data_IF_059405609905
#
_entry.id   IF_059405609905
#
_cell.length_a   1.000
_cell.length_b   1.000
_cell.length_c   1.000
_cell.angle_alpha   90.00
_cell.angle_beta   90.00
_cell.angle_gamma   90.00
#
_symmetry.space_group_name_H-M   'P 1'
#
loop_
_entity.id
_entity.type
_entity.pdbx_description
1 polymer ?
#
# COMPACT_ATOMS: atom_id res chain seq x y z
N UNK A 1 25.21 2.72 37.91
CA UNK A 1 24.16 1.76 38.00
C UNK A 1 23.42 1.28 36.37
N UNK A 2 23.36 0.61 35.83
CA UNK A 2 22.48 0.30 34.57
C UNK A 2 21.47 0.85 34.72
N UNK A 3 20.45 1.25 34.69
CA UNK A 3 19.09 1.21 34.51
C UNK A 3 18.17 0.15 33.81
N UNK A 4 17.31 -0.71 34.59
CA UNK A 4 16.72 -1.38 33.67
C UNK A 4 16.19 -1.15 32.41
N UNK A 5 16.32 -1.97 30.96
CA UNK A 5 15.16 -0.93 29.84
C UNK A 5 13.90 -1.29 30.46
N UNK A 6 13.83 -0.43 29.62
CA UNK A 6 11.83 0.18 29.26
C UNK A 6 11.11 -0.72 28.67
N UNK A 7 10.30 -1.83 29.49
CA UNK A 7 9.22 -2.82 28.64
C UNK A 7 8.63 -1.41 27.18
N UNK A 8 8.51 -2.40 25.84
CA UNK A 8 8.41 -1.65 24.75
C UNK A 8 6.88 -2.45 24.29
N UNK A 9 5.63 -1.34 24.22
CA UNK A 9 4.43 -2.33 23.92
C UNK A 9 4.60 -2.67 22.25
N UNK A 10 4.00 -2.99 21.44
CA UNK A 10 4.15 -3.90 20.31
C UNK A 10 3.96 -3.15 19.05
N UNK A 11 4.84 -3.23 17.62
CA UNK A 11 4.68 -2.70 16.23
C UNK A 11 3.42 -3.72 15.59
N UNK A 12 2.85 -3.06 15.56
CA UNK A 12 1.48 -4.64 14.57
C UNK A 12 2.19 -3.66 12.91
N UNK A 13 2.08 -4.94 12.61
CA UNK A 13 2.00 -4.36 10.64
C UNK A 13 1.07 -5.00 10.22
N UNK A 14 0.07 -4.53 9.50
CA UNK A 14 -1.22 -4.45 9.07
C UNK A 14 -1.17 -5.89 8.05
N UNK A 15 -1.52 -6.82 8.32
CA UNK A 15 -2.25 -7.96 7.74
C UNK A 15 -3.32 -7.56 6.24
N UNK A 16 -3.07 -8.21 5.29
CA UNK A 16 -4.20 -8.34 4.25
C UNK A 16 -5.33 -9.15 5.09
N UNK A 17 -6.63 -8.52 4.95
CA UNK A 17 -7.93 -9.06 5.20
C UNK A 17 -8.36 -9.89 4.11
N UNK A 18 -8.72 -11.32 4.43
CA UNK A 18 -9.24 -11.93 4.12
C UNK A 18 -8.37 -13.14 3.41
N UNK A 19 -9.23 -14.01 2.46
CA UNK A 19 -8.12 -14.85 1.67
C UNK A 19 -8.06 -13.90 0.14
N UNK A 20 -7.12 -14.65 -0.77
CA UNK A 20 -6.79 -13.54 -1.58
C UNK A 20 -7.81 -14.01 -2.75
N UNK A 21 -8.56 -12.83 -3.43
CA UNK A 21 -9.34 -12.79 -4.22
C UNK A 21 -9.50 -11.94 -5.05
N UNK A 22 -10.22 -11.69 -6.45
CA UNK A 22 -10.64 -10.59 -7.06
C UNK A 22 -11.61 -9.93 -6.85
N UNK A 23 -11.58 -8.84 -7.33
CA UNK A 23 -13.10 -7.77 -7.18
C UNK A 23 -13.80 -8.70 -8.34
N UNK A 24 -14.58 -8.91 -8.46
CA UNK A 24 -16.00 -9.18 -9.68
C UNK A 24 -16.20 -7.74 -10.01
N UNK A 25 -16.79 -6.83 -9.69
CA UNK A 25 -17.02 -5.60 -10.19
C UNK A 25 -18.66 -5.55 -9.63
N UNK A 26 -19.27 -6.57 -8.98
CA UNK A 26 -20.52 -6.96 -8.53
C UNK A 26 -20.78 -6.94 -7.06
N UNK A 27 -22.00 -6.62 -6.68
CA UNK A 27 -22.19 -6.60 -5.36
C UNK A 27 -23.33 -7.44 -4.68
N UNK A 28 -23.37 -7.80 -3.40
CA UNK A 28 -24.22 -8.65 -3.41
C UNK A 28 -25.86 -8.55 -2.86
N UNK A 29 -26.96 -8.92 -1.94
CA UNK A 29 -27.81 -8.50 -2.22
C UNK A 29 -28.04 -7.60 -0.83
N UNK A 30 -26.55 -7.30 0.05
CA UNK A 30 -26.55 -6.43 1.37
C UNK A 30 -25.76 -5.21 0.66
N UNK A 31 -25.65 -5.26 -0.73
CA UNK A 31 -24.59 -4.26 -1.22
C UNK A 31 -23.06 -4.26 -0.68
N UNK A 32 -22.27 -5.80 -0.46
CA UNK A 32 -20.96 -6.08 0.15
C UNK A 32 -20.66 -6.44 -1.56
N UNK A 33 -19.26 -5.62 -1.77
CA UNK A 33 -18.67 -6.72 -2.96
C UNK A 33 -18.76 -8.00 -2.79
N UNK A 34 -18.54 -8.86 -4.06
CA UNK A 34 -18.73 -9.99 -4.49
C UNK A 34 -17.31 -9.91 -4.89
N UNK A 35 -15.94 -11.65 -4.50
CA UNK A 35 -15.00 -11.13 -4.48
C UNK A 35 -14.79 -12.86 -4.69
N UNK A 36 -13.59 -13.36 -5.75
CA UNK A 36 -13.79 -14.68 -6.44
C UNK A 36 -12.60 -15.18 -6.13
N UNK A 37 -12.32 -16.11 -5.31
CA UNK A 37 -10.91 -16.79 -4.86
C UNK A 37 -10.56 -17.07 -6.05
N UNK A 38 -8.90 -17.23 -6.18
CA UNK A 38 -8.08 -17.67 -7.34
C UNK A 38 -8.47 -18.66 -7.99
N UNK A 39 -8.31 -19.84 -6.40
CA UNK A 39 -8.87 -21.34 -7.41
C UNK A 39 -9.56 -21.61 -8.06
N UNK A 40 -10.97 -20.49 -7.67
CA UNK A 40 -12.25 -20.83 -8.53
C UNK A 40 -12.10 -21.05 -10.49
N UNK A 41 -11.24 -19.98 -10.67
CA UNK A 41 -10.45 -20.36 -12.11
C UNK A 41 -9.40 -20.93 -11.92
N UNK A 42 -8.66 -21.14 -11.15
CA UNK A 42 -7.22 -21.35 -11.32
C UNK A 42 -6.87 -23.29 -11.20
N UNK A 43 -7.94 -23.74 -10.70
CA UNK A 43 -7.90 -25.20 -10.45
C UNK A 43 -8.05 -25.51 -11.98
N UNK A 44 -8.23 -25.53 -12.48
CA UNK A 44 -8.48 -26.08 -14.08
C UNK A 44 -7.55 -25.11 -15.48
N UNK A 45 -6.91 -24.23 -14.80
CA UNK A 45 -5.88 -23.02 -15.87
C UNK A 45 -4.55 -24.09 -15.76
N UNK A 46 -3.85 -24.35 -17.00
CA UNK A 46 -2.21 -24.78 -16.92
C UNK A 46 -1.65 -23.63 -16.82
N UNK A 47 -0.94 -23.42 -15.77
CA UNK A 47 0.11 -21.89 -15.61
C UNK A 47 1.06 -22.02 -16.87
N UNK A 48 1.48 -20.31 -17.09
CA UNK A 48 2.51 -20.40 -17.86
C UNK A 48 3.66 -19.43 -17.54
N UNK A 49 4.75 -19.99 -17.41
CA UNK A 49 5.58 -19.08 -16.60
C UNK A 49 6.71 -18.59 -17.79
N UNK A 50 6.12 -18.00 -18.95
CA UNK A 50 6.51 -17.20 -20.19
C UNK A 50 5.43 -15.83 -20.25
N UNK A 51 4.86 -16.08 -19.51
CA UNK A 51 3.65 -14.74 -19.28
C UNK A 51 4.61 -13.70 -18.31
N UNK A 52 5.13 -12.55 -18.59
CA UNK A 52 5.44 -11.45 -18.25
C UNK A 52 4.77 -10.08 -18.47
N UNK A 53 3.78 -9.89 -19.08
CA UNK A 53 3.38 -8.87 -19.33
C UNK A 53 1.57 -8.90 -19.30
N UNK A 54 0.73 -7.63 -18.82
CA UNK A 54 -0.98 -8.02 -18.87
C UNK A 54 -1.26 -8.45 -20.09
N UNK A 55 -0.83 -7.74 -21.53
CA UNK A 55 -1.44 -7.70 -22.46
C UNK A 55 -1.29 -8.98 -23.07
N UNK A 56 -0.55 -10.17 -22.54
CA UNK A 56 -0.62 -11.74 -23.02
C UNK A 56 -1.58 -12.37 -22.21
N UNK A 57 -2.49 -11.85 -21.32
CA UNK A 57 -3.69 -12.34 -20.40
C UNK A 57 -4.82 -12.14 -21.26
N UNK A 58 -5.30 -13.21 -21.68
CA UNK A 58 -6.57 -13.71 -22.74
C UNK A 58 -7.53 -13.94 -21.79
N UNK A 59 -7.92 -14.02 -20.64
CA UNK A 59 -9.04 -14.64 -20.08
C UNK A 59 -9.58 -13.03 -18.64
N UNK A 60 -9.71 -13.67 -17.70
CA UNK A 60 -10.17 -12.53 -16.64
C UNK A 60 -8.95 -11.64 -16.52
N UNK A 61 -7.70 -11.42 -16.49
CA UNK A 61 -7.34 -10.60 -16.05
C UNK A 61 -6.60 -9.34 -17.38
N UNK A 62 -7.50 -9.54 -18.52
CA UNK A 62 -7.44 -8.26 -19.65
C UNK A 62 -7.15 -6.82 -18.51
N UNK A 63 -6.56 -6.48 -19.06
CA UNK A 63 -6.58 -4.76 -18.72
C UNK A 63 -5.55 -4.81 -17.36
N UNK A 64 -4.89 -5.60 -16.99
CA UNK A 64 -3.89 -5.60 -15.87
C UNK A 64 -2.89 -4.86 -16.62
N UNK A 65 -2.12 -3.77 -15.71
CA UNK A 65 -0.77 -2.82 -15.77
C UNK A 65 -0.17 -3.81 -15.38
N UNK A 66 1.14 -4.05 -16.13
CA UNK A 66 2.06 -4.98 -15.47
C UNK A 66 3.34 -4.35 -15.43
N UNK A 67 4.50 -3.98 -14.43
CA UNK A 67 5.54 -2.87 -14.64
C UNK A 67 6.50 -3.76 -13.93
N UNK A 68 7.04 -4.89 -13.72
CA UNK A 68 8.02 -5.71 -13.15
C UNK A 68 9.02 -5.64 -14.04
N UNK A 69 9.20 -5.33 -15.19
CA UNK A 69 10.36 -5.80 -16.23
C UNK A 69 10.21 -7.53 -16.53
N UNK A 70 11.01 -7.58 -16.98
CA UNK A 70 11.19 -9.31 -17.50
C UNK A 70 10.35 -10.43 -16.53
N UNK A 71 9.71 -9.80 -14.96
CA UNK A 71 9.68 -11.03 -14.06
C UNK A 71 8.52 -11.39 -14.86
N UNK A 72 8.13 -12.90 -14.80
CA UNK A 72 6.81 -13.54 -15.01
C UNK A 72 6.12 -14.04 -13.87
N UNK A 73 4.68 -13.76 -13.89
CA UNK A 73 3.65 -13.44 -12.87
C UNK A 73 4.39 -14.51 -11.39
N UNK A 74 4.56 -16.26 -12.20
CA UNK A 74 5.21 -17.14 -11.53
C UNK A 74 6.71 -17.20 -10.96
N UNK A 75 7.06 -15.43 -11.28
CA UNK A 75 8.10 -15.19 -10.10
C UNK A 75 7.83 -14.83 -8.25
N UNK A 76 6.45 -14.86 -8.40
CA UNK A 76 5.64 -14.43 -6.89
C UNK A 76 4.84 -15.23 -6.54
N UNK A 77 3.82 -15.57 -7.91
CA UNK A 77 3.17 -16.93 -7.24
C UNK A 77 3.16 -18.19 -7.53
N UNK A 78 2.56 -19.04 -6.44
CA UNK A 78 2.71 -20.17 -6.80
C UNK A 78 1.78 -20.67 -7.59
N UNK A 79 2.46 -21.65 -8.94
CA UNK A 79 2.04 -22.28 -10.03
C UNK A 79 1.29 -23.61 -9.57
N UNK A 80 1.05 -23.76 -8.91
CA UNK A 80 0.43 -25.28 -7.76
C UNK A 80 -0.69 -25.12 -7.07
N UNK A 81 -0.47 -23.80 -6.76
CA UNK A 81 -1.62 -23.11 -5.44
C UNK A 81 -1.36 -21.55 -5.87
N UNK A 82 -2.47 -21.05 -6.55
CA UNK A 82 -2.90 -19.55 -7.10
C UNK A 82 -3.25 -19.23 -5.94
N UNK A 83 -3.56 -19.46 -4.58
CA UNK A 83 -3.67 -18.43 -3.58
C UNK A 83 -3.25 -18.51 -2.22
N UNK A 84 -1.85 -19.12 -2.82
CA UNK A 84 -0.50 -18.59 -2.06
C UNK A 84 0.32 -17.99 -2.99
N UNK A 85 1.63 -17.78 -2.70
CA UNK A 85 3.29 -16.88 -3.22
C UNK A 85 4.05 -17.90 -3.12
N UNK A 86 5.45 -17.49 -3.76
CA UNK A 86 6.28 -18.38 -3.00
C UNK A 86 7.43 -17.75 -3.09
N UNK A 87 8.43 -18.35 -2.25
CA UNK A 87 10.20 -17.45 -2.54
C UNK A 87 10.82 -18.39 -3.69
N UNK A 88 12.14 -17.67 -3.99
CA UNK A 88 12.81 -17.70 -5.26
C UNK A 88 13.63 -19.42 -5.59
N UNK A 89 13.41 -19.74 -3.90
CA UNK A 89 13.96 -21.19 -3.71
C UNK A 89 12.42 -21.89 -3.28
N UNK A 90 11.66 -21.42 -4.20
CA UNK A 90 9.81 -22.40 -4.44
C UNK A 90 9.41 -22.63 -2.52
N UNK A 91 9.76 -22.36 -2.09
CA UNK A 91 9.24 -22.37 -0.63
C UNK A 91 7.75 -21.06 -0.68
N UNK A 92 6.73 -22.41 -0.57
CA UNK A 92 5.36 -21.71 -0.12
C UNK A 92 5.50 -20.32 1.09
N UNK A 93 4.85 -19.37 1.08
CA UNK A 93 4.38 -18.37 1.63
C UNK A 93 3.14 -17.95 1.70
N UNK A 94 2.68 -17.09 2.85
CA UNK A 94 0.90 -16.75 2.47
C UNK A 94 1.74 -15.49 2.15
N UNK A 95 0.17 -14.60 1.32
CA UNK A 95 -0.09 -13.07 1.21
C UNK A 95 0.46 -11.89 2.46
N UNK A 96 -0.07 -12.40 3.45
CA UNK A 96 0.47 -11.38 4.58
C UNK A 96 2.00 -11.51 4.75
N UNK A 97 3.07 -12.48 3.70
CA UNK A 97 4.39 -12.62 4.38
C UNK A 97 4.60 -11.63 2.91
N UNK A 98 4.32 -11.00 2.12
CA UNK A 98 4.29 -9.96 1.19
C UNK A 98 5.81 -9.54 1.21
N UNK A 99 6.55 -8.76 2.74
CA UNK A 99 7.46 -8.28 2.73
C UNK A 99 8.61 -8.91 2.70
N UNK A 100 8.55 -10.62 2.81
CA UNK A 100 9.44 -11.49 2.74
C UNK A 100 10.07 -11.48 1.16
N UNK A 101 8.92 -11.64 0.54
CA UNK A 101 8.45 -11.67 -0.49
C UNK A 101 9.26 -10.89 -1.70
N UNK A 102 9.18 -9.79 -1.41
CA UNK A 102 9.36 -8.08 -1.96
C UNK A 102 10.68 -8.24 -1.65
N UNK A 103 11.15 -8.69 0.15
CA UNK A 103 12.95 -8.21 0.25
C UNK A 103 13.67 -9.37 -0.15
N UNK A 104 13.50 -10.08 -0.83
CA UNK A 104 14.70 -10.92 -1.84
C UNK A 104 15.22 -9.99 -2.69
N UNK A 105 14.40 -9.11 -3.34
CA UNK A 105 14.89 -7.97 -4.49
C UNK A 105 15.05 -6.30 -4.39
N UNK A 106 14.20 -6.16 -3.39
CA UNK A 106 14.33 -5.35 -2.82
C UNK A 106 14.80 -4.78 -1.45
N UNK A 107 16.23 -5.12 -1.13
CA UNK A 107 16.33 -5.55 -0.05
C UNK A 107 16.58 -4.01 0.67
N UNK A 108 17.60 -3.21 -0.19
CA UNK A 108 17.74 -1.65 0.57
C UNK A 108 16.42 -1.37 0.90
N UNK A 109 15.15 -1.06 0.59
CA UNK A 109 13.50 -0.99 0.79
C UNK A 109 13.16 -1.49 2.20
N UNK A 110 13.20 -2.76 2.40
CA UNK A 110 13.07 -3.84 3.13
C UNK A 110 14.03 -3.10 4.35
N UNK A 111 15.52 -3.14 4.42
CA UNK A 111 16.13 -2.53 5.41
C UNK A 111 16.06 -1.30 5.87
N UNK A 112 15.58 -0.46 5.60
CA UNK A 112 15.09 0.94 4.79
C UNK A 112 13.37 0.70 5.79
N UNK A 113 12.81 0.02 5.70
CA UNK A 113 11.65 -0.54 6.18
C UNK A 113 11.80 -1.02 7.86
N UNK A 114 12.50 -1.59 8.19
CA UNK A 114 13.12 -1.89 9.53
C UNK A 114 13.30 -1.02 9.91
N UNK A 115 14.27 0.00 9.63
CA UNK A 115 14.33 1.49 10.31
C UNK A 115 13.51 2.61 10.53
N UNK A 116 12.59 1.84 10.09
CA UNK A 116 11.08 2.82 10.23
C UNK A 116 11.02 4.18 9.24
N UNK A 117 11.70 4.06 8.02
CA UNK A 117 11.51 5.28 7.16
C UNK A 117 10.31 4.78 6.04
N UNK A 118 9.85 3.74 6.14
CA UNK A 118 8.63 3.40 4.86
C UNK A 118 7.32 2.37 6.23
N UNK A 119 6.47 2.45 5.67
CA UNK A 119 5.02 1.75 6.17
C UNK A 119 4.32 2.56 6.84
N UNK A 120 4.83 4.24 6.74
CA UNK A 120 3.83 4.90 7.61
C UNK A 120 3.95 4.47 8.80
N UNK A 121 3.46 5.00 10.38
CA UNK A 121 3.26 4.83 11.58
C UNK A 121 2.29 5.38 12.03
N UNK A 122 1.21 4.80 12.39
CA UNK A 122 0.63 5.16 13.17
C UNK A 122 0.03 4.88 14.84
N UNK A 123 -0.29 5.54 15.69
CA UNK A 123 0.31 5.17 17.38
C UNK A 123 1.34 6.04 17.90
N UNK A 124 1.52 5.44 18.82
CA UNK A 124 3.07 6.07 19.34
C UNK A 124 4.34 6.02 18.82
N UNK A 125 5.07 6.59 18.26
CA UNK A 125 6.32 6.65 18.62
C UNK A 125 7.07 6.53 19.98
N UNK A 126 6.88 6.31 20.68
CA UNK A 126 7.62 6.39 22.30
C UNK A 126 6.78 4.65 22.12
N UNK A 127 7.45 3.55 22.27
CA UNK A 127 7.25 2.42 22.31
C UNK A 127 6.71 2.03 24.16
N UNK A 128 7.22 3.44 24.80
CA UNK A 128 6.94 2.53 25.62
C UNK A 128 5.80 3.35 26.59
N UNK A 129 4.80 4.13 25.88
CA UNK A 129 3.93 4.99 25.75
C UNK A 129 2.40 3.79 25.19
N UNK A 130 2.81 3.58 24.45
CA UNK A 130 1.69 2.55 23.74
C UNK A 130 2.41 1.84 21.92
N UNK A 131 0.94 1.13 21.66
CA UNK A 131 1.30 0.41 20.24
C UNK A 131 1.08 1.50 19.76
N UNK A 132 2.33 0.91 18.19
CA UNK A 132 2.07 1.68 16.98
C UNK A 132 1.45 0.40 15.83
N UNK A 133 1.18 0.61 15.12
CA UNK A 133 0.52 0.15 13.83
C UNK A 133 0.81 1.11 12.14
N UNK A 134 2.06 -0.22 11.72
CA UNK A 134 2.43 0.27 10.19
C UNK A 134 2.24 -0.77 8.96
N UNK A 135 2.35 -0.17 7.56
CA UNK A 135 1.40 -0.49 6.75
C UNK A 135 2.88 -2.08 5.90
N UNK A 136 2.67 -2.82 5.15
CA UNK A 136 3.35 -3.54 4.48
C UNK A 136 3.51 -2.57 3.17
N UNK A 137 4.07 -3.41 2.43
CA UNK A 137 4.49 -2.97 0.97
C UNK A 137 3.33 -2.68 -0.29
N UNK A 138 2.50 -3.69 -0.04
CA UNK A 138 1.56 -3.27 -0.83
C UNK A 138 -0.05 -2.73 -0.15
N UNK A 139 -0.19 -2.46 1.07
CA UNK A 139 -0.82 -1.31 1.56
C UNK A 139 -0.73 -0.05 0.27
N UNK A 140 0.45 0.25 0.24
CA UNK A 140 0.61 1.65 -0.41
C UNK A 140 1.47 1.85 -2.27
N UNK A 141 2.07 0.51 -2.14
CA UNK A 141 2.20 0.07 -3.63
C UNK A 141 1.10 -1.08 -4.33
N UNK A 142 0.96 -0.88 -5.78
CA UNK A 142 0.35 -2.15 -6.41
C UNK A 142 1.36 -3.04 -6.73
N UNK A 143 1.18 -4.15 -6.18
CA UNK A 143 2.49 -5.11 -6.42
C UNK A 143 2.74 -5.84 -7.68
N UNK A 144 1.74 -5.54 -8.68
CA UNK A 144 1.89 -5.57 -10.46
C UNK A 144 2.76 -4.20 -10.93
N UNK A 145 2.69 -3.04 -10.27
CA UNK A 145 3.16 -2.12 -11.36
C UNK A 145 3.67 -0.99 -9.67
N UNK A 146 4.62 -1.28 -9.02
CA UNK A 146 4.68 -0.32 -7.88
C UNK A 146 5.22 0.98 -7.69
N UNK A 147 6.00 1.07 -8.69
CA UNK A 147 6.19 2.45 -8.95
C UNK A 147 4.98 3.61 -8.80
N UNK A 148 5.00 4.63 -7.70
CA UNK A 148 4.02 5.40 -7.81
C UNK A 148 3.92 6.52 -8.84
N UNK A 149 2.59 6.78 -9.34
CA UNK A 149 2.86 7.83 -10.45
C UNK A 149 2.97 9.02 -10.02
N UNK A 150 3.86 9.79 -11.09
CA UNK A 150 4.79 10.84 -10.85
C UNK A 150 3.12 11.79 -10.89
N UNK A 151 3.10 12.49 -9.89
CA UNK A 151 1.72 14.02 -9.75
C UNK A 151 2.59 14.90 -9.91
N UNK A 152 1.55 15.98 -10.68
CA UNK A 152 2.19 17.75 -10.76
C UNK A 152 1.38 18.14 -9.59
N UNK A 153 2.13 18.88 -8.59
CA UNK A 153 1.73 19.61 -7.78
C UNK A 153 0.72 20.41 -8.79
N UNK A 154 -0.34 21.06 -8.01
CA UNK A 154 -1.63 21.79 -7.91
C UNK A 154 -1.07 23.23 -8.15
N UNK A 155 -0.58 23.86 -7.14
CA UNK A 155 0.20 24.47 -6.69
C UNK A 155 1.72 24.52 -6.18
N UNK A 156 2.45 25.79 -6.57
CA UNK A 156 4.48 25.98 -6.64
C UNK A 156 4.06 25.27 -4.70
N UNK A 157 5.19 24.89 -4.54
CA UNK A 157 5.19 25.07 -2.73
C UNK A 157 5.79 26.09 -2.42
N UNK A 158 4.97 26.61 -1.55
CA UNK A 158 4.86 27.78 -0.77
C UNK A 158 5.84 27.21 0.58
N UNK A 159 7.26 27.93 -0.06
CA UNK A 159 8.38 28.37 1.12
C UNK A 159 7.89 29.51 1.80
N UNK A 160 8.70 29.42 3.27
CA UNK A 160 7.97 30.42 4.12
C UNK A 160 9.05 31.41 3.75
N UNK A 161 9.82 32.07 2.71
CA UNK A 161 10.74 32.86 2.17
C UNK A 161 10.27 33.63 1.07
N UNK A 162 9.58 32.84 0.09
CA UNK A 162 9.18 33.91 -1.26
C UNK A 162 7.71 34.61 -1.31
N UNK A 163 7.09 34.51 -0.31
CA UNK A 163 6.06 35.31 -0.40
C UNK A 163 6.03 36.34 1.11
N UNK A 164 6.18 37.38 0.19
CA UNK A 164 5.43 38.42 1.63
C UNK A 164 4.42 38.26 2.15
N UNK A 165 4.05 38.32 3.12
CA UNK A 165 2.52 38.38 4.09
C UNK A 165 1.60 39.64 3.24
N UNK A 166 0.58 39.51 2.78
CA UNK A 166 0.26 40.60 2.13
C UNK A 166 -0.53 41.01 3.46
N UNK A 167 -0.03 42.61 3.38
CA UNK A 167 -0.58 43.42 4.55
C UNK A 167 -1.88 43.49 4.89
N UNK A 168 -3.05 42.89 5.50
CA UNK A 168 -3.85 42.96 5.65
C UNK A 168 -4.33 44.55 6.65
N UNK A 169 -5.04 45.29 5.77
CA UNK A 169 -5.38 46.70 6.20
C UNK A 169 -6.76 46.35 7.54
N UNK A 170 -6.10 46.80 9.01
CA UNK A 170 -6.29 46.47 9.79
C UNK A 170 -8.25 47.23 9.35
N UNK A 171 -9.00 46.04 9.75
CA UNK A 171 -10.53 47.08 9.34
C UNK A 171 -11.15 47.69 10.78
N UNK A 172 -11.04 49.21 10.42
CA UNK A 172 -11.29 50.38 12.04
C UNK A 172 -12.96 49.39 11.64
N UNK A 173 -13.38 49.15 12.94
CA UNK A 173 -15.01 48.99 13.45
C UNK A 173 -16.15 49.89 13.15
N UNK A 174 -16.93 49.62 12.57
CA UNK A 174 -17.84 50.36 11.86
C UNK A 174 -18.78 50.65 13.02
N UNK A 175 -18.80 52.03 13.61
CA UNK A 175 -19.54 52.03 15.03
C UNK A 175 -21.21 52.40 14.15
N UNK A 176 -21.67 52.00 15.36
CA UNK A 176 -23.25 51.30 14.70
C UNK A 176 -24.37 53.04 14.83
N UNK A 177 -25.22 53.17 13.73
CA UNK A 177 -26.81 53.06 13.99
C UNK A 177 -26.69 54.96 13.55
N UNK A 178 -28.15 55.50 12.70
CA UNK A 178 -28.98 54.44 12.79
C UNK A 178 -29.48 54.77 11.31
N UNK A 179 -30.69 53.92 11.39
CA UNK A 179 -32.01 53.88 10.23
C UNK A 179 -33.14 55.03 10.43
N UNK A 180 -33.42 54.99 9.15
CA UNK A 180 -34.79 55.37 8.99
C UNK A 180 -35.02 56.67 8.11
N UNK A 181 -36.23 57.27 7.64
CA UNK A 181 -37.25 56.32 7.01
C UNK A 181 -37.67 55.69 6.34
#
# INVERSE_FOLDING_TARGET
>A
MRSEPAVLHPVLIREPDGTPAVNSGMVDAQGKAVEIACVTCHATSTPNPQINRGDQLLKFHQGLHYAHGGLSCLSCHNASDYSSLHLADNRRIEFKDVMQLCGQCHGHQLESYKHGAHGGMNGHWDLTRGPRTRNTCTNCHDPHAPKFPLVQPIFPPRDRISVPLPEHPVQKTHELLPKNP
#
